data_IF_662944363223
#
_entry.id   IF_662944363223
#
_cell.length_a   1.000
_cell.length_b   1.000
_cell.length_c   1.000
_cell.angle_alpha   90.00
_cell.angle_beta   90.00
_cell.angle_gamma   90.00
#
_symmetry.space_group_name_H-M   'P 1'
#
loop_
_entity.id
_entity.type
_entity.pdbx_description
1 polymer ?
#
# COMPACT_ATOMS: atom_id res chain seq x y z
N UNK A 1 -14.38 25.95 18.25
CA UNK A 1 -14.33 24.86 18.01
C UNK A 1 -12.87 24.17 19.31
N UNK A 2 -12.63 22.88 19.54
CA UNK A 2 -11.59 22.61 20.41
C UNK A 2 -10.44 22.54 19.63
N UNK A 3 -9.04 23.30 20.09
CA UNK A 3 -8.30 22.33 19.17
C UNK A 3 -7.91 20.90 18.75
N UNK A 4 -8.38 20.38 20.14
CA UNK A 4 -8.61 19.09 19.49
C UNK A 4 -9.58 18.68 18.43
N UNK A 5 -10.41 18.96 18.04
CA UNK A 5 -11.48 18.93 16.80
C UNK A 5 -10.72 19.76 15.60
N UNK A 6 -10.01 20.74 15.72
CA UNK A 6 -9.45 20.73 14.78
C UNK A 6 -7.88 20.43 14.31
N UNK A 7 -7.63 19.58 15.00
CA UNK A 7 -6.66 18.69 14.88
C UNK A 7 -7.18 17.36 14.12
N UNK A 8 -8.01 17.21 14.46
CA UNK A 8 -8.74 16.02 14.26
C UNK A 8 -9.11 15.92 12.55
N UNK A 9 -9.63 17.03 12.52
CA UNK A 9 -10.56 17.69 11.13
C UNK A 9 -9.28 17.83 10.00
N UNK A 10 -8.14 17.95 10.67
CA UNK A 10 -7.31 18.71 9.71
C UNK A 10 -6.52 17.11 9.37
N UNK A 11 -6.12 16.73 10.35
CA UNK A 11 -5.79 14.88 9.80
C UNK A 11 -6.46 14.16 8.55
N UNK A 12 -8.06 14.05 9.10
CA UNK A 12 -8.86 13.90 8.25
C UNK A 12 -8.56 14.29 6.79
N UNK A 13 -9.11 15.53 6.86
CA UNK A 13 -8.57 16.40 5.26
C UNK A 13 -7.21 15.67 4.62
N UNK A 14 -6.01 15.93 5.48
CA UNK A 14 -5.23 15.63 4.68
C UNK A 14 -5.08 13.65 4.30
N UNK A 15 -5.70 13.33 5.05
CA UNK A 15 -6.26 11.37 4.32
C UNK A 15 -7.02 11.53 3.65
N UNK A 16 -7.95 12.10 3.43
CA UNK A 16 -8.24 12.15 2.34
C UNK A 16 -8.27 12.71 1.07
N UNK A 17 -6.89 13.59 1.02
CA UNK A 17 -6.14 14.30 0.00
C UNK A 17 -5.12 13.71 -0.54
N UNK A 18 -4.41 12.63 0.67
CA UNK A 18 -3.28 11.52 0.12
C UNK A 18 -3.88 10.43 -0.85
N UNK A 19 -4.79 9.98 0.08
CA UNK A 19 -5.09 8.75 -0.28
C UNK A 19 -5.94 8.60 -1.69
N UNK A 20 -6.21 9.71 -2.39
CA UNK A 20 -6.89 9.89 -3.51
C UNK A 20 -6.00 9.85 -4.48
N UNK A 21 -4.88 10.15 -4.52
CA UNK A 21 -3.62 10.18 -5.97
C UNK A 21 -2.66 8.99 -5.51
N UNK A 22 -2.85 8.65 -3.99
CA UNK A 22 -2.11 7.16 -3.53
C UNK A 22 -2.37 5.75 -4.23
N UNK A 23 -3.69 5.94 -4.24
CA UNK A 23 -4.23 4.75 -5.10
C UNK A 23 -3.74 4.44 -6.44
N UNK A 24 -3.76 5.18 -7.13
CA UNK A 24 -3.09 5.15 -8.63
C UNK A 24 -1.09 5.20 -8.86
N UNK A 25 -0.73 5.85 -7.81
CA UNK A 25 0.47 5.51 -7.37
C UNK A 25 1.19 4.41 -6.93
N UNK A 26 0.15 3.83 -6.17
CA UNK A 26 0.27 2.05 -5.58
C UNK A 26 -0.40 1.24 -6.73
N UNK A 27 -0.84 1.56 -7.40
CA UNK A 27 -1.17 0.70 -8.75
C UNK A 27 -0.60 0.71 -9.64
N UNK A 28 0.34 1.67 -9.76
CA UNK A 28 1.24 2.25 -10.85
C UNK A 28 2.84 1.22 -10.60
N UNK A 29 3.10 1.30 -9.46
CA UNK A 29 3.92 0.54 -8.58
C UNK A 29 4.97 1.89 -8.55
N UNK A 30 4.64 3.03 -8.24
CA UNK A 30 5.44 4.38 -8.52
C UNK A 30 5.28 4.92 -6.59
N UNK A 31 5.43 4.05 -5.72
CA UNK A 31 5.21 4.52 -4.37
C UNK A 31 6.15 5.31 -4.03
N UNK A 32 7.84 5.00 -4.49
CA UNK A 32 8.55 5.28 -4.06
C UNK A 32 8.74 6.77 -4.50
N UNK A 33 8.07 7.46 -5.69
CA UNK A 33 8.16 8.84 -6.19
C UNK A 33 7.50 9.57 -5.65
N UNK A 34 6.25 9.54 -4.39
CA UNK A 34 5.81 10.17 -3.46
C UNK A 34 6.86 10.42 -2.43
N UNK A 35 7.74 9.50 -1.88
CA UNK A 35 8.69 9.29 -1.06
C UNK A 35 9.63 10.99 -1.74
N UNK A 36 10.35 10.92 -2.91
CA UNK A 36 11.52 10.97 -3.88
C UNK A 36 10.62 12.93 -3.68
N UNK A 37 9.49 12.99 -4.15
CA UNK A 37 8.72 14.50 -4.12
C UNK A 37 9.08 15.42 -3.00
N UNK A 38 8.61 13.83 -1.95
CA UNK A 38 8.66 14.96 -0.33
C UNK A 38 9.50 15.12 -0.11
N UNK A 39 11.09 15.26 -0.24
CA UNK A 39 12.50 15.58 -0.02
C UNK A 39 12.50 16.75 -0.91
N UNK A 40 12.27 16.21 -2.13
CA UNK A 40 13.04 17.73 -3.43
C UNK A 40 11.95 18.70 -2.95
N UNK A 41 10.77 18.77 -2.95
CA UNK A 41 9.92 19.95 -2.73
C UNK A 41 10.50 21.32 -1.94
N UNK A 42 11.64 20.50 -1.02
CA UNK A 42 12.30 21.55 -0.18
C UNK A 42 13.28 22.69 -0.74
N UNK A 43 13.82 21.86 -2.04
CA UNK A 43 14.26 22.22 -3.30
C UNK A 43 13.64 23.35 -4.10
N UNK A 44 12.23 23.37 -4.00
CA UNK A 44 11.29 24.38 -4.44
C UNK A 44 10.73 25.40 -3.59
N UNK A 45 10.34 25.02 -2.36
CA UNK A 45 10.47 26.15 -1.43
C UNK A 45 11.27 27.16 -1.64
N UNK A 46 12.74 26.71 -1.25
CA UNK A 46 13.36 27.46 -1.07
C UNK A 46 14.12 28.26 -2.63
N UNK A 47 14.05 27.64 -3.57
CA UNK A 47 13.49 28.51 -4.89
C UNK A 47 12.84 29.89 -4.79
N UNK A 48 11.44 29.26 -4.39
CA UNK A 48 10.31 30.15 -4.87
C UNK A 48 11.07 30.98 -3.62
N UNK A 49 11.22 30.64 -2.26
CA UNK A 49 11.32 31.83 -1.31
C UNK A 49 12.89 33.17 -1.78
N UNK A 50 13.77 32.92 -2.16
CA UNK A 50 14.52 33.28 -3.20
C UNK A 50 13.94 34.39 -3.74
N UNK A 51 12.94 34.55 -4.43
CA UNK A 51 12.35 34.80 -5.72
C UNK A 51 11.12 35.78 -4.91
N UNK A 52 10.72 35.46 -3.77
CA UNK A 52 9.28 36.01 -2.70
C UNK A 52 9.44 36.71 -1.39
N UNK A 53 10.67 35.97 -0.86
CA UNK A 53 11.22 36.83 0.40
C UNK A 53 10.58 36.42 1.31
N UNK A 54 9.25 36.04 1.47
CA UNK A 54 8.07 36.03 2.31
C UNK A 54 7.29 34.07 2.34
N UNK A 55 7.71 33.77 2.95
CA UNK A 55 7.18 32.79 3.70
C UNK A 55 5.94 32.16 3.41
N UNK A 56 5.22 33.56 3.71
CA UNK A 56 3.30 33.34 3.59
C UNK A 56 2.97 33.28 1.91
N UNK A 57 4.17 33.30 1.02
CA UNK A 57 3.16 33.61 -0.20
C UNK A 57 3.14 32.26 -0.94
N UNK A 58 2.15 32.30 -1.55
CA UNK A 58 1.12 31.28 -2.29
C UNK A 58 1.99 30.97 -3.74
N UNK A 59 3.27 31.53 -3.80
CA UNK A 59 4.32 31.03 -4.75
C UNK A 59 5.35 29.74 -4.56
N UNK A 60 5.11 29.98 -2.85
CA UNK A 60 6.09 28.83 -2.48
C UNK A 60 5.37 27.73 -2.79
N UNK A 61 3.98 27.19 -2.68
CA UNK A 61 3.33 26.28 -3.47
C UNK A 61 3.44 25.73 -4.59
N UNK A 62 3.68 26.81 -5.62
CA UNK A 62 3.45 26.74 -6.89
C UNK A 62 5.38 26.04 -7.30
N UNK A 63 6.15 26.75 -6.75
CA UNK A 63 7.58 26.07 -6.94
C UNK A 63 7.77 25.08 -6.37
N UNK A 64 6.94 24.48 -5.03
CA UNK A 64 7.28 23.55 -4.85
C UNK A 64 6.81 22.52 -5.73
N UNK A 65 5.50 22.77 -6.19
CA UNK A 65 4.77 21.55 -6.99
C UNK A 65 5.33 21.59 -8.16
N UNK A 66 6.38 22.73 -9.17
CA UNK A 66 7.09 22.40 -10.46
C UNK A 66 8.36 21.50 -9.99
N UNK A 67 9.12 22.13 -9.25
CA UNK A 67 10.40 21.50 -8.61
C UNK A 67 10.09 19.27 -8.28
N UNK A 68 8.64 19.35 -7.22
CA UNK A 68 8.49 18.15 -7.21
C UNK A 68 8.12 17.06 -8.66
N UNK A 69 7.56 18.12 -9.85
CA UNK A 69 7.36 17.58 -11.36
C UNK A 69 8.36 17.28 -12.15
N UNK A 70 9.02 18.58 -11.55
CA UNK A 70 10.57 17.99 -12.43
C UNK A 70 11.36 17.05 -11.44
N UNK A 71 11.29 16.85 -10.73
CA UNK A 71 12.30 15.52 -10.38
C UNK A 71 11.26 14.32 -10.75
N UNK A 72 10.12 14.23 -10.67
CA UNK A 72 9.61 12.52 -11.76
C UNK A 72 10.25 12.69 -12.93
N UNK A 73 10.05 14.62 -13.32
CA UNK A 73 11.02 14.66 -14.86
C UNK A 73 12.13 13.81 -15.24
N UNK A 74 12.90 14.11 -14.51
CA UNK A 74 14.13 13.86 -14.35
C UNK A 74 14.55 12.44 -13.86
N UNK A 75 14.13 12.23 -12.95
CA UNK A 75 13.67 10.20 -12.80
C UNK A 75 13.55 9.38 -14.35
N UNK A 76 12.66 10.09 -14.31
CA UNK A 76 12.17 9.06 -15.41
C UNK A 76 13.32 9.23 -17.32
N UNK A 77 13.93 9.93 -17.31
CA UNK A 77 14.81 10.91 -17.91
C UNK A 77 16.05 10.27 -17.79
N UNK A 78 16.34 9.81 -16.45
CA UNK A 78 17.66 8.75 -16.24
C UNK A 78 17.20 7.02 -16.58
N UNK A 79 16.03 6.93 -16.50
CA UNK A 79 15.20 5.31 -16.24
C UNK A 79 15.16 5.33 -18.08
N UNK A 80 14.56 6.18 -18.30
CA UNK A 80 14.73 6.18 -20.06
C UNK A 80 15.87 5.84 -20.71
N UNK A 81 17.29 6.10 -20.42
CA UNK A 81 17.99 5.49 -20.89
C UNK A 81 18.42 3.79 -20.57
N UNK A 82 17.29 3.54 -20.05
CA UNK A 82 18.17 1.97 -19.73
C UNK A 82 19.28 1.12 -18.93
N UNK A 83 20.14 2.31 -18.16
CA UNK A 83 20.80 1.96 -17.87
C UNK A 83 20.82 1.63 -16.31
N UNK A 84 19.72 2.41 -15.86
CA UNK A 84 19.46 2.02 -14.01
C UNK A 84 17.83 1.59 -14.33
N UNK A 85 17.54 0.59 -13.23
CA UNK A 85 16.31 0.73 -12.81
C UNK A 85 15.81 1.98 -12.31
N UNK A 86 14.18 2.42 -12.34
CA UNK A 86 12.90 3.25 -11.86
C UNK A 86 13.33 3.42 -10.22
N UNK A 87 13.61 2.14 -9.35
CA UNK A 87 14.27 2.75 -7.93
C UNK A 87 15.80 3.01 -7.81
N UNK A 88 16.24 2.97 -8.37
CA UNK A 88 17.81 3.66 -8.95
C UNK A 88 17.93 5.06 -9.10
N UNK A 89 17.08 5.23 -10.21
CA UNK A 89 16.81 6.35 -10.85
C UNK A 89 16.24 7.34 -9.96
N UNK A 90 15.55 6.93 -8.94
CA UNK A 90 15.02 8.06 -7.59
C UNK A 90 16.03 8.14 -6.48
N UNK A 91 17.11 6.88 -6.56
CA UNK A 91 17.48 6.84 -5.47
C UNK A 91 19.06 8.17 -5.98
N UNK A 92 19.55 7.93 -7.16
CA UNK A 92 20.08 9.24 -7.64
C UNK A 92 19.68 10.45 -7.95
N UNK A 93 18.21 11.05 -8.47
CA UNK A 93 17.72 12.26 -8.36
C UNK A 93 17.28 12.76 -7.25
N UNK A 94 16.70 12.08 -6.24
CA UNK A 94 16.75 12.41 -4.82
C UNK A 94 17.15 13.24 -4.07
N UNK A 95 18.48 12.82 -3.86
CA UNK A 95 19.50 13.28 -2.76
C UNK A 95 20.68 14.33 -3.34
N UNK A 96 20.53 14.68 -4.90
CA UNK A 96 21.13 15.46 -5.57
C UNK A 96 20.01 16.62 -5.45
N UNK A 97 18.89 16.88 -5.66
CA UNK A 97 18.24 17.60 -5.68
C UNK A 97 18.37 18.38 -4.12
N UNK A 98 17.82 17.42 -3.17
CA UNK A 98 17.75 18.03 -1.58
C UNK A 98 19.17 18.53 -1.40
N UNK A 99 20.02 17.99 -1.62
CA UNK A 99 21.67 18.41 -1.62
C UNK A 99 21.89 20.06 -2.20
N UNK A 100 21.58 20.29 -3.07
CA UNK A 100 21.21 21.71 -3.89
C UNK A 100 20.55 22.46 -3.11
N UNK A 101 19.41 21.88 -2.26
CA UNK A 101 18.56 22.56 -1.61
C UNK A 101 19.02 22.93 0.37
N UNK A 102 19.68 22.23 0.18
CA UNK A 102 20.63 22.28 1.74
C UNK A 102 21.51 23.18 1.37
N UNK A 103 22.76 23.35 0.20
CA UNK A 103 23.29 23.99 -0.06
C UNK A 103 23.00 25.15 -0.41
N UNK A 104 22.39 25.80 -0.66
CA UNK A 104 21.49 27.00 -1.02
C UNK A 104 21.16 27.37 0.18
N UNK A 105 20.45 26.77 0.95
CA UNK A 105 19.85 27.91 1.88
C UNK A 105 21.60 27.88 3.30
N UNK A 106 22.18 26.84 3.50
CA UNK A 106 23.73 26.96 3.88
C UNK A 106 24.54 28.67 3.44
N UNK A 107 24.35 28.46 2.12
CA UNK A 107 25.04 30.03 1.81
C UNK A 107 24.16 31.16 1.58
N UNK A 108 23.01 31.05 1.85
CA UNK A 108 22.16 32.36 1.06
C UNK A 108 21.06 32.60 2.79
N UNK A 109 20.87 31.66 3.35
CA UNK A 109 19.87 32.05 4.38
C UNK A 109 20.50 32.50 5.66
N UNK A 110 21.34 33.46 5.83
CA UNK A 110 21.81 33.97 6.60
C UNK A 110 21.34 34.68 8.05
N UNK A 111 20.26 35.15 7.58
CA UNK A 111 18.97 35.46 8.64
C UNK A 111 18.21 35.01 8.72
N UNK A 112 17.44 34.19 7.62
CA UNK A 112 15.81 33.49 7.78
C UNK A 112 16.49 32.39 8.36
N UNK A 113 15.86 31.91 9.44
CA UNK A 113 16.09 30.51 10.27
C UNK A 113 15.33 29.38 9.26
N UNK A 114 15.71 28.98 8.24
CA UNK A 114 15.05 27.80 7.39
C UNK A 114 15.41 26.90 7.77
N UNK A 115 15.00 26.23 9.48
CA UNK A 115 15.40 24.89 9.91
C UNK A 115 14.70 23.93 9.40
N UNK A 116 15.67 23.21 8.43
CA UNK A 116 15.39 21.92 7.97
C UNK A 116 14.66 21.09 8.39
N UNK A 117 15.03 20.63 10.04
CA UNK A 117 14.61 19.93 10.74
C UNK A 117 13.01 20.24 10.95
N UNK A 118 12.51 22.01 11.35
CA UNK A 118 10.99 21.78 11.31
C UNK A 118 10.60 21.68 10.09
N UNK A 119 10.82 22.34 9.13
CA UNK A 119 10.25 22.19 7.71
C UNK A 119 9.97 20.26 7.41
N UNK A 120 10.99 19.67 8.02
CA UNK A 120 10.53 18.22 7.83
C UNK A 120 10.09 17.53 8.68
N UNK A 121 9.65 17.54 9.78
CA UNK A 121 8.87 17.29 10.73
C UNK A 121 7.82 17.70 10.89
N UNK A 122 7.21 18.71 10.59
CA UNK A 122 5.80 19.28 10.31
C UNK A 122 5.00 19.04 11.49
N UNK A 123 4.56 19.44 12.40
CA UNK A 123 3.83 19.76 13.84
C UNK A 123 2.47 19.55 13.80
N UNK A 124 1.63 18.33 13.54
CA UNK A 124 0.47 18.89 13.21
C UNK A 124 -0.43 19.62 14.41
N UNK A 125 0.47 19.65 15.43
CA UNK A 125 -0.04 19.94 16.66
C UNK A 125 -0.54 21.82 16.70
N UNK A 126 0.95 21.93 15.72
CA UNK A 126 0.65 23.47 15.91
C UNK A 126 0.07 23.92 14.64
N UNK A 127 -0.77 23.45 13.70
CA UNK A 127 -1.67 23.54 12.43
C UNK A 127 -2.63 24.66 13.17
N UNK A 128 -3.19 24.11 13.73
CA UNK A 128 -4.53 25.15 14.50
C UNK A 128 -4.45 26.55 14.71
N UNK A 129 -2.90 27.13 14.90
CA UNK A 129 -2.67 28.57 15.27
C UNK A 129 -2.06 29.03 14.06
N UNK A 130 -2.26 28.77 12.79
CA UNK A 130 -2.26 29.49 11.60
C UNK A 130 -3.53 29.55 11.10
N UNK A 131 -4.20 30.74 11.51
CA UNK A 131 -5.59 30.77 11.70
C UNK A 131 -6.33 31.77 10.34
N UNK A 132 -7.12 31.50 9.50
CA UNK A 132 -7.70 32.10 8.60
C UNK A 132 -8.64 33.53 8.68
N UNK A 133 -8.07 34.83 9.01
CA UNK A 133 -9.03 35.86 9.30
C UNK A 133 -9.67 36.55 8.69
N UNK A 134 -10.71 36.44 8.02
CA UNK A 134 -11.59 37.58 7.12
C UNK A 134 -12.25 38.30 7.48
N UNK A 135 -11.98 40.08 7.66
CA UNK A 135 -13.35 40.88 8.40
C UNK A 135 -13.27 40.61 10.00
N UNK A 136 -12.51 39.87 10.72
CA UNK A 136 -12.55 39.71 11.96
C UNK A 136 -13.66 38.73 11.84
N UNK A 137 -13.98 37.97 11.46
CA UNK A 137 -13.93 36.52 11.00
C UNK A 137 -13.10 35.45 11.27
N UNK A 138 -12.78 34.71 12.18
CA UNK A 138 -12.16 33.48 12.41
C UNK A 138 -12.80 32.46 11.80
N UNK A 139 -12.18 32.12 10.28
CA UNK A 139 -13.14 31.06 9.56
C UNK A 139 -12.09 29.43 9.88
N UNK A 140 -10.94 29.57 11.05
CA UNK A 140 -10.28 28.23 11.67
C UNK A 140 -9.23 27.91 10.78
N UNK A 141 -8.66 26.81 10.83
CA UNK A 141 -6.91 26.60 10.60
C UNK A 141 -6.84 26.89 9.10
N UNK A 142 -5.43 27.64 8.62
CA UNK A 142 -5.31 27.33 6.74
C UNK A 142 -5.68 26.42 6.60
N UNK A 143 -4.50 25.50 7.29
CA UNK A 143 -4.10 24.13 6.76
C UNK A 143 -4.94 22.89 6.18
N UNK A 144 -6.48 23.29 7.33
CA UNK A 144 -7.87 23.22 6.87
C UNK A 144 -8.23 23.06 5.71
N UNK A 145 -8.84 24.03 5.16
CA UNK A 145 -8.97 24.79 3.85
C UNK A 145 -8.17 24.43 3.08
N UNK A 146 -6.86 24.67 2.94
CA UNK A 146 -5.92 24.15 2.37
C UNK A 146 -5.91 22.54 1.56
N UNK A 147 -6.17 21.70 2.37
CA UNK A 147 -5.89 20.37 2.51
C UNK A 147 -7.24 19.99 1.80
N UNK A 148 -8.85 20.88 2.41
CA UNK A 148 -9.87 20.43 1.91
C UNK A 148 -10.26 20.33 0.39
N UNK A 149 -9.10 22.05 0.13
CA UNK A 149 -9.09 22.23 -1.43
C UNK A 149 -8.36 21.45 -2.63
N UNK A 150 -7.29 20.72 -1.91
CA UNK A 150 -6.66 19.91 -2.53
C UNK A 150 -7.10 18.61 -2.88
N UNK A 151 -8.32 17.97 -1.38
CA UNK A 151 -8.76 16.87 -1.63
C UNK A 151 -9.64 17.19 -2.72
N UNK A 152 -10.43 18.58 -3.10
CA UNK A 152 -11.69 18.33 -3.67
C UNK A 152 -11.37 18.71 -4.90
N UNK A 153 -10.05 19.38 -5.47
CA UNK A 153 -9.51 18.97 -6.71
C UNK A 153 -9.61 17.63 -7.15
N UNK A 154 -8.39 16.91 -6.63
CA UNK A 154 -7.87 15.64 -6.72
C UNK A 154 -8.94 14.85 -6.70
N UNK A 155 -10.27 15.28 -5.82
CA UNK A 155 -11.79 14.00 -6.26
C UNK A 155 -12.15 14.66 -7.71
N UNK A 156 -12.43 15.53 -8.21
CA UNK A 156 -12.65 16.09 -9.30
C UNK A 156 -11.98 15.99 -10.27
N UNK A 157 -10.45 15.81 -10.63
CA UNK A 157 -10.00 15.47 -11.48
C UNK A 157 -9.98 13.53 -11.63
N UNK A 158 -9.69 13.38 -10.49
CA UNK A 158 -10.08 11.60 -10.80
C UNK A 158 -11.82 11.65 -11.42
N UNK A 159 -12.46 12.21 -10.73
CA UNK A 159 -14.02 11.63 -11.79
C UNK A 159 -14.09 12.31 -13.01
N UNK A 160 -13.40 13.43 -13.46
CA UNK A 160 -13.19 13.92 -14.96
C UNK A 160 -12.28 12.78 -15.60
N UNK A 161 -11.53 12.44 -14.85
CA UNK A 161 -10.74 11.43 -15.78
C UNK A 161 -10.49 10.40 -15.71
N UNK A 162 -11.31 9.50 -14.76
CA UNK A 162 -11.89 8.28 -14.21
C UNK A 162 -11.07 7.29 -15.38
N UNK A 163 -11.68 7.21 -16.82
CA UNK A 163 -11.30 6.33 -17.36
C UNK A 163 -10.04 5.88 -18.24
N UNK A 164 -9.72 7.43 -18.35
CA UNK A 164 -8.08 7.78 -18.69
C UNK A 164 -7.34 7.44 -17.82
N UNK A 165 -7.18 7.87 -16.65
CA UNK A 165 -6.84 7.19 -15.34
C UNK A 165 -6.41 5.90 -15.28
N UNK A 166 -7.64 5.12 -15.60
CA UNK A 166 -8.19 3.86 -15.64
C UNK A 166 -7.09 3.28 -16.44
N UNK A 167 -7.48 3.21 -17.60
CA UNK A 167 -6.89 2.88 -19.03
C UNK A 167 -5.68 3.10 -18.67
N UNK A 168 -5.52 4.24 -18.81
CA UNK A 168 -3.52 4.40 -18.63
C UNK A 168 -2.67 3.83 -17.68
N UNK A 169 -3.25 3.49 -16.46
CA UNK A 169 -2.89 2.89 -15.27
C UNK A 169 -2.35 1.36 -15.46
N UNK A 170 -3.20 0.48 -15.98
CA UNK A 170 -2.60 -0.93 -16.60
C UNK A 170 -2.67 -1.17 -18.02
N UNK A 171 -2.62 -0.50 -18.64
CA UNK A 171 -2.73 -0.28 -20.13
C UNK A 171 -2.41 0.57 -20.67
N UNK A 172 -1.06 1.29 -20.84
CA UNK A 172 -0.57 2.39 -21.71
C UNK A 172 -0.62 2.18 -23.03
N UNK A 173 0.12 1.53 -23.96
CA UNK A 173 -0.33 1.08 -24.88
C UNK A 173 -1.89 1.10 -25.53
N UNK A 174 -2.70 0.35 -24.86
CA UNK A 174 -3.65 0.65 -25.20
C UNK A 174 -4.59 1.77 -25.15
N UNK A 175 -4.69 3.03 -24.05
CA UNK A 175 -4.81 3.84 -23.45
C UNK A 175 -4.25 4.61 -24.95
N UNK A 176 -3.42 4.49 -25.44
CA UNK A 176 -2.21 5.32 -26.51
C UNK A 176 -3.74 4.96 -27.68
N UNK A 177 -3.82 3.80 -27.98
CA UNK A 177 -4.67 3.29 -29.21
C UNK A 177 -5.94 4.12 -29.50
N UNK A 178 -6.90 4.27 -28.19
CA UNK A 178 -7.72 4.81 -28.34
C UNK A 178 -8.05 6.59 -28.26
N UNK A 179 -6.79 6.68 -28.24
CA UNK A 179 -6.46 8.28 -28.76
C UNK A 179 -6.14 9.19 -27.63
N UNK A 180 -5.93 8.69 -26.60
CA UNK A 180 -5.76 9.30 -25.11
C UNK A 180 -3.99 9.13 -25.27
N UNK A 181 -3.63 10.35 -24.21
CA UNK A 181 -2.13 10.64 -24.07
C UNK A 181 -1.70 10.39 -22.91
N UNK A 182 -1.24 8.77 -22.95
CA UNK A 182 -0.78 8.46 -21.44
C UNK A 182 0.33 9.39 -20.97
N UNK A 183 1.28 9.55 -21.20
CA UNK A 183 2.15 10.64 -20.82
C UNK A 183 1.72 12.17 -20.08
N UNK A 184 0.57 12.58 -20.86
CA UNK A 184 -0.37 14.17 -20.61
C UNK A 184 -1.06 13.41 -18.80
N UNK A 185 -1.72 12.12 -19.16
CA UNK A 185 -2.24 11.46 -17.90
C UNK A 185 -1.14 11.07 -16.47
N UNK A 186 -0.32 10.75 -17.14
CA UNK A 186 0.93 10.39 -16.09
C UNK A 186 1.47 11.77 -15.73
N UNK A 187 1.81 12.90 -16.09
CA UNK A 187 2.07 14.16 -15.68
C UNK A 187 0.98 14.94 -15.10
N UNK A 188 -0.41 14.78 -15.13
CA UNK A 188 -1.01 15.49 -14.72
C UNK A 188 -1.75 14.60 -13.14
N UNK A 189 -1.53 13.26 -12.96
CA UNK A 189 -1.43 12.72 -12.28
C UNK A 189 -0.21 13.07 -10.71
N UNK A 190 0.95 13.08 -11.94
CA UNK A 190 2.28 13.70 -11.05
C UNK A 190 2.05 14.72 -10.03
N UNK A 191 0.99 15.79 -11.46
CA UNK A 191 1.35 17.35 -10.46
C UNK A 191 0.25 17.30 -9.01
N UNK A 192 -1.02 16.13 -9.82
CA UNK A 192 -2.08 15.76 -8.52
C UNK A 192 -1.12 15.66 -7.26
N UNK A 193 -0.29 14.24 -7.27
CA UNK A 193 0.55 13.78 -5.87
C UNK A 193 2.38 14.73 -5.86
N UNK A 194 2.39 15.65 -6.10
CA UNK A 194 3.28 17.02 -6.39
C UNK A 194 2.24 18.18 -5.46
N UNK A 195 1.27 18.65 -5.38
CA UNK A 195 0.50 19.43 -5.47
C UNK A 195 -0.16 18.52 -4.02
N UNK A 196 -0.57 17.79 -3.75
CA UNK A 196 -0.94 16.89 -2.51
C UNK A 196 0.12 16.97 -1.42
N UNK A 197 0.93 16.06 -1.88
CA UNK A 197 2.71 16.35 -0.91
C UNK A 197 2.51 17.85 -0.43
N UNK A 198 2.77 18.92 -1.62
CA UNK A 198 3.28 20.06 -0.63
C UNK A 198 1.95 20.57 0.21
N UNK A 199 1.02 20.93 -0.17
CA UNK A 199 -0.21 21.14 0.64
C UNK A 199 -0.24 20.24 1.85
N UNK A 200 0.08 19.56 1.83
CA UNK A 200 0.10 18.55 3.38
C UNK A 200 1.13 18.60 4.14
N UNK A 201 2.52 18.68 3.52
CA UNK A 201 3.70 18.87 4.06
C UNK A 201 3.92 19.94 5.09
N UNK A 202 3.32 21.14 5.16
CA UNK A 202 3.18 22.31 5.59
C UNK A 202 2.67 21.77 7.50
N UNK A 203 1.68 21.03 7.47
CA UNK A 203 0.76 20.53 8.30
C UNK A 203 1.19 19.52 8.74
N UNK A 204 1.32 18.71 8.02
CA UNK A 204 1.59 17.03 9.20
C UNK A 204 3.31 16.24 8.94
N UNK A 205 4.14 17.20 8.01
CA UNK A 205 5.26 16.90 7.35
C UNK A 205 5.03 15.66 6.93
N UNK A 206 6.62 15.42 6.38
CA UNK A 206 6.81 14.54 5.62
C UNK A 206 6.56 13.08 5.94
N UNK A 207 6.94 12.56 6.62
CA UNK A 207 6.67 11.22 7.26
C UNK A 207 5.27 10.98 7.08
N UNK A 208 4.59 11.46 7.77
CA UNK A 208 3.26 11.14 7.76
C UNK A 208 2.49 11.74 6.44
N UNK A 209 2.50 12.51 5.64
CA UNK A 209 2.04 12.25 4.36
C UNK A 209 2.39 11.05 3.49
N UNK A 210 3.42 10.70 2.96
CA UNK A 210 4.14 9.75 2.49
C UNK A 210 2.87 8.19 3.15
N UNK A 211 2.90 7.71 4.84
CA UNK A 211 2.29 7.10 5.36
C UNK A 211 0.67 7.35 5.13
N UNK A 212 0.14 8.21 4.87
CA UNK A 212 -1.20 8.57 4.66
C UNK A 212 -1.80 8.12 3.08
N UNK A 213 -0.67 8.59 2.50
CA UNK A 213 -0.58 8.35 0.68
C UNK A 213 0.02 6.82 0.14
N UNK A 214 0.53 6.10 0.92
CA UNK A 214 0.65 4.77 0.33
C UNK A 214 0.01 3.80 1.13
N UNK A 215 -0.35 4.06 2.87
CA UNK A 215 -0.67 2.85 3.52
C UNK A 215 -1.63 2.38 3.61
N UNK A 216 -2.64 3.44 3.45
CA UNK A 216 -4.64 3.21 3.06
C UNK A 216 -4.55 2.59 1.55
N UNK A 217 -3.99 2.93 0.96
CA UNK A 217 -3.77 2.54 -0.08
C UNK A 217 -3.25 0.72 -0.67
N UNK A 218 -2.23 0.68 -0.01
CA UNK A 218 -2.04 -1.02 0.13
C UNK A 218 -2.83 -1.41 0.77
N UNK A 219 -3.58 -0.99 2.09
CA UNK A 219 -4.15 -1.87 2.54
C UNK A 219 -5.22 -2.15 1.89
N UNK A 220 -6.10 -1.10 1.36
CA UNK A 220 -7.21 -1.00 0.04
C UNK A 220 -6.61 -2.17 -1.06
N UNK A 221 -5.59 -2.02 -1.63
CA UNK A 221 -5.32 -3.01 -2.77
C UNK A 221 -5.21 -4.37 -2.28
N UNK A 222 -5.17 -4.56 -1.23
CA UNK A 222 -4.97 -6.02 -0.48
C UNK A 222 -6.24 -6.78 -0.46
N UNK A 223 -7.78 -5.81 -0.47
CA UNK A 223 -8.99 -6.30 -0.09
C UNK A 223 -9.92 -6.08 -1.01
N UNK A 224 -9.72 -5.29 -2.03
CA UNK A 224 -10.62 -5.21 -3.08
C UNK A 224 -9.87 -5.44 -4.40
N UNK A 225 -11.04 -5.94 -5.31
CA UNK A 225 -10.69 -6.16 -7.08
C UNK A 225 -10.77 -4.91 -7.72
N UNK A 226 -11.30 -3.88 -7.31
CA UNK A 226 -12.12 -2.61 -8.81
C UNK A 226 -11.41 -1.47 -7.91
N UNK A 227 -10.74 -0.19 -8.94
CA UNK A 227 -10.15 0.84 -8.59
C UNK A 227 -11.20 1.44 -7.84
N UNK A 228 -12.69 1.77 -8.46
CA UNK A 228 -13.70 2.33 -7.36
C UNK A 228 -13.47 1.83 -5.79
N UNK A 229 -13.59 0.53 -5.40
CA UNK A 229 -13.54 0.45 -4.72
C UNK A 229 -12.34 0.43 -3.61
N UNK A 230 -11.34 0.57 -4.33
CA UNK A 230 -9.79 0.42 -3.80
C UNK A 230 -9.71 2.58 -3.35
N UNK A 231 -10.43 2.68 -4.31
CA UNK A 231 -10.43 4.50 -3.47
C UNK A 231 -11.38 4.36 -2.80
N UNK A 232 -12.50 3.96 -2.45
CA UNK A 232 -13.20 4.70 -1.70
C UNK A 232 -13.01 3.51 -0.48
N UNK A 233 -12.35 2.84 -0.61
CA UNK A 233 -11.44 1.37 1.11
C UNK A 233 -10.45 2.65 1.25
N UNK A 234 -9.84 3.01 0.61
CA UNK A 234 -8.70 3.91 0.86
C UNK A 234 -8.82 4.75 1.86
N UNK A 235 -9.73 5.43 1.19
CA UNK A 235 -10.62 7.25 1.86
C UNK A 235 -10.65 6.21 3.55
N UNK A 236 -11.40 5.45 3.17
CA UNK A 236 -12.04 5.01 4.74
C UNK A 236 -11.27 4.46 5.87
N UNK A 237 -10.32 3.80 4.96
CA UNK A 237 -8.94 3.32 5.87
C UNK A 237 -8.49 4.20 6.22
N UNK A 238 -7.99 5.68 5.76
CA UNK A 238 -7.06 6.59 5.91
C UNK A 238 -7.43 7.52 7.00
N UNK A 239 -9.43 7.44 7.23
CA UNK A 239 -9.65 8.35 8.13
C UNK A 239 -9.93 8.04 8.75
N UNK A 240 -10.08 6.61 9.08
CA UNK A 240 -10.27 5.59 10.61
C UNK A 240 -8.88 5.41 10.91
N UNK A 241 -7.56 5.63 10.30
CA UNK A 241 -5.83 5.53 10.86
C UNK A 241 -5.75 6.80 11.44
N UNK A 242 -6.54 7.77 10.66
CA UNK A 242 -6.12 9.24 11.52
C UNK A 242 -6.98 9.74 12.34
N UNK A 243 -8.20 9.00 12.83
CA UNK A 243 -8.77 9.74 14.01
C UNK A 243 -8.34 8.54 15.18
N UNK A 244 -8.24 7.43 14.73
CA UNK A 244 -7.71 6.44 16.24
C UNK A 244 -6.80 6.66 16.48
N UNK A 245 -5.38 7.28 15.39
CA UNK A 245 -4.06 7.33 15.73
C UNK A 245 -4.23 9.02 16.85
N UNK A 246 -4.85 9.83 16.03
CA UNK A 246 -5.39 10.88 17.04
C UNK A 246 -5.40 10.80 18.06
N UNK A 247 -6.68 10.42 18.26
CA UNK A 247 -6.95 9.43 19.57
C UNK A 247 -6.17 9.45 20.46
N UNK A 248 -5.00 8.17 20.12
CA UNK A 248 -3.99 7.58 20.86
C UNK A 248 -3.29 8.68 21.17
N UNK A 249 -2.56 9.28 20.40
CA UNK A 249 -2.15 10.60 20.40
C UNK A 249 -1.98 11.32 22.04
N UNK A 250 -3.48 11.79 21.82
CA UNK A 250 -3.58 12.84 22.99
C UNK A 250 -3.90 11.82 24.21
N UNK A 251 -4.59 10.39 24.19
CA UNK A 251 -4.14 9.69 25.27
C UNK A 251 -2.99 9.18 26.08
N UNK A 252 -2.24 9.19 25.07
CA UNK A 252 -0.28 8.70 25.80
C UNK A 252 0.58 9.77 25.50
N UNK A 253 -0.06 11.31 25.55
CA UNK A 253 0.84 12.52 25.48
C UNK A 253 2.09 11.86 23.94
N UNK A 254 2.28 11.55 23.03
CA UNK A 254 3.23 11.48 22.14
C UNK A 254 2.76 11.97 21.33
N UNK A 255 3.41 12.17 19.97
CA UNK A 255 3.71 12.85 18.45
C UNK A 255 2.31 12.31 17.85
N UNK A 256 1.16 13.36 17.11
CA UNK A 256 0.55 13.03 17.05
C UNK A 256 0.43 12.40 15.48
N UNK A 257 1.66 13.28 14.55
CA UNK A 257 2.49 12.59 13.51
C UNK A 257 2.74 11.17 13.39
N UNK A 258 3.12 10.53 14.40
CA UNK A 258 4.07 9.17 15.04
C UNK A 258 2.73 8.58 15.10
N UNK A 259 1.82 8.74 16.07
CA UNK A 259 1.02 7.76 16.44
C UNK A 259 -0.01 7.44 15.24
N UNK A 260 -0.32 8.72 14.08
CA UNK A 260 -1.14 8.04 13.17
C UNK A 260 0.21 7.03 12.03
N UNK A 261 0.91 7.85 11.75
CA UNK A 261 2.02 6.70 10.87
C UNK A 261 2.24 5.34 11.52
N UNK A 262 2.18 5.23 13.10
CA UNK A 262 1.97 4.15 14.00
C UNK A 262 0.79 2.69 13.65
N UNK A 263 -0.20 4.00 13.90
CA UNK A 263 -1.88 2.97 13.27
C UNK A 263 -1.51 2.66 12.13
N UNK A 264 -1.51 3.63 11.37
CA UNK A 264 -1.26 2.80 9.55
C UNK A 264 -0.13 1.66 9.53
N UNK A 265 0.64 1.84 9.86
CA UNK A 265 1.66 0.31 10.15
C UNK A 265 1.10 -0.53 10.83
N UNK A 266 -0.08 -0.34 11.83
CA UNK A 266 -0.25 -1.77 12.31
C UNK A 266 -1.24 -2.25 11.58
N UNK A 267 -2.30 -1.22 10.63
CA UNK A 267 -3.05 -1.80 10.01
C UNK A 267 -2.62 -2.83 9.00
N UNK A 268 -1.56 -2.36 7.90
CA UNK A 268 -0.79 -2.84 7.48
C UNK A 268 -0.37 -4.02 7.88
N UNK A 269 0.07 -4.43 8.84
CA UNK A 269 0.10 -5.59 8.98
C UNK A 269 -0.95 -6.61 9.50
N UNK A 270 -2.36 -5.97 9.93
CA UNK A 270 -2.69 -6.63 10.48
C UNK A 270 -3.66 -7.05 9.18
N UNK A 271 -3.67 -6.21 7.93
CA UNK A 271 -3.79 -6.30 6.54
C UNK A 271 -3.56 -7.76 5.98
N UNK A 272 -1.74 -7.76 6.21
CA UNK A 272 -1.56 -8.58 5.34
C UNK A 272 -1.63 -9.96 6.27
N UNK A 273 -1.52 -10.17 7.27
CA UNK A 273 -2.27 -11.30 8.03
C UNK A 273 -3.35 -11.86 7.72
N UNK A 274 -4.47 -10.87 7.81
CA UNK A 274 -5.62 -11.43 7.55
C UNK A 274 -6.24 -11.32 6.39
N UNK A 275 -5.95 -10.80 5.11
CA UNK A 275 -6.07 -10.73 3.78
C UNK A 275 -6.85 -12.22 3.32
N UNK A 276 -8.07 -12.66 2.70
CA UNK A 276 -8.72 -13.45 2.63
C UNK A 276 -8.14 -14.41 1.29
N UNK A 277 -7.23 -13.64 0.55
CA UNK A 277 -6.66 -15.03 -0.41
C UNK A 277 -5.27 -14.62 -0.19
N UNK A 278 -4.81 -14.08 -0.53
CA UNK A 278 -3.50 -14.00 0.32
C UNK A 278 -2.56 -13.51 1.10
N UNK A 279 -2.97 -13.44 1.83
CA UNK A 279 -2.57 -13.34 3.56
C UNK A 279 -1.97 -14.63 4.23
N UNK A 280 -0.89 -14.33 5.16
CA UNK A 280 -0.30 -15.33 5.84
C UNK A 280 -1.45 -16.79 6.45
N UNK A 281 -2.45 -16.46 7.14
CA UNK A 281 -3.38 -16.96 7.70
C UNK A 281 -4.37 -18.06 6.23
N UNK A 282 -4.69 -17.51 5.45
CA UNK A 282 -5.25 -18.06 4.43
C UNK A 282 -4.53 -19.00 3.53
N UNK A 283 -3.31 -18.39 3.42
CA UNK A 283 -2.28 -19.31 2.63
C UNK A 283 -1.67 -20.38 3.57
N UNK A 284 -1.37 -20.81 5.23
CA UNK A 284 -1.39 -21.55 6.16
C UNK A 284 -2.34 -22.01 6.10
N UNK A 285 -3.52 -21.78 6.57
CA UNK A 285 -4.93 -23.10 5.95
C UNK A 285 -4.79 -23.78 4.91
N UNK A 286 -4.83 -23.02 3.84
CA UNK A 286 -4.77 -23.75 2.12
C UNK A 286 -3.94 -24.30 2.06
N UNK A 287 -2.70 -24.39 2.44
CA UNK A 287 -1.36 -24.98 2.38
C UNK A 287 -1.65 -26.48 3.37
N UNK A 288 -2.51 -26.13 4.09
CA UNK A 288 -2.91 -27.60 5.39
C UNK A 288 -3.88 -28.30 4.93
N UNK A 289 -5.18 -27.43 4.23
CA UNK A 289 -5.92 -28.37 3.01
C UNK A 289 -5.02 -29.44 1.96
N UNK A 290 -4.42 -28.72 1.32
CA UNK A 290 -3.60 -29.12 0.02
C UNK A 290 -3.07 -30.47 0.19
N UNK A 291 -2.27 -29.97 1.68
CA UNK A 291 -1.20 -31.54 2.27
C UNK A 291 -1.86 -32.42 2.06
N UNK A 292 -3.24 -32.36 3.45
CA UNK A 292 -4.33 -33.11 3.66
C UNK A 292 -4.52 -34.11 2.63
N UNK A 293 -5.49 -33.26 1.37
CA UNK A 293 -5.64 -33.72 0.47
C UNK A 293 -4.96 -34.60 -0.63
N UNK A 294 -3.70 -33.85 -0.93
CA UNK A 294 -2.80 -34.84 -1.45
C UNK A 294 -2.35 -36.34 -0.93
N UNK A 295 -2.13 -36.07 0.32
CA UNK A 295 -2.00 -37.20 1.30
C UNK A 295 -2.87 -38.32 0.89
N UNK A 296 -4.59 -37.70 1.64
CA UNK A 296 -5.20 -38.73 1.09
C UNK A 296 -5.34 -39.22 -0.57
N UNK A 297 -4.98 -38.49 -1.67
CA UNK A 297 -4.71 -39.05 -3.02
C UNK A 297 -3.94 -40.06 -3.14
N UNK A 298 -2.47 -39.57 -2.61
CA UNK A 298 -1.30 -40.39 -3.05
C UNK A 298 -1.81 -41.72 -2.31
N UNK A 299 -2.33 -41.96 -0.98
CA UNK A 299 -2.49 -43.29 -0.30
C UNK A 299 -3.73 -44.24 -0.81
N UNK A 300 -4.64 -43.38 -1.62
CA UNK A 300 -5.74 -43.81 -2.83
C UNK A 300 -5.04 -44.53 -3.76
N UNK A 301 -4.05 -43.92 -4.54
CA UNK A 301 -3.42 -44.35 -5.76
C UNK A 301 -2.16 -45.87 -5.26
N UNK A 302 -1.64 -45.44 -4.55
CA UNK A 302 -0.66 -46.27 -3.88
C UNK A 302 -1.79 -47.85 -3.49
N UNK A 303 -2.54 -47.94 -2.76
CA UNK A 303 -3.27 -48.88 -2.30
C UNK A 303 -4.03 -49.22 -3.99
N UNK A 304 -4.19 -48.45 -4.87
CA UNK A 304 -5.24 -48.88 -6.10
C UNK A 304 -4.10 -49.46 -6.81
N UNK A 305 -2.67 -49.30 -6.75
CA UNK A 305 -1.71 -49.89 -7.66
C UNK A 305 -1.84 -51.16 -7.50
N UNK A 306 -1.33 -51.26 -6.10
CA UNK A 306 -1.51 -52.76 -5.56
C UNK A 306 -2.26 -53.39 -4.85
N UNK A 307 -3.51 -53.42 -4.93
CA UNK A 307 -4.49 -53.99 -4.77
C UNK A 307 -4.84 -55.65 -5.01
N UNK A 308 -4.57 -55.26 -6.68
CA UNK A 308 -5.02 -57.02 -6.98
C UNK A 308 -3.39 -57.15 -7.50
N UNK A 309 -2.17 -57.61 -6.83
CA UNK A 309 -1.21 -57.50 -7.05
C UNK A 309 -0.50 -58.77 -6.07
N UNK A 310 0.14 -59.85 -6.40
CA UNK A 310 0.71 -60.68 -5.31
C UNK A 310 1.30 -59.95 -4.12
N UNK A 311 2.05 -59.00 -3.97
CA UNK A 311 2.51 -58.11 -2.78
C UNK A 311 1.30 -57.24 -2.20
N UNK A 312 0.04 -57.50 -2.48
CA UNK A 312 -1.07 -56.26 -2.01
C UNK A 312 -0.61 -56.60 0.10
N UNK A 313 -0.62 -57.51 0.35
CA UNK A 313 -0.32 -58.08 1.79
C UNK A 313 0.37 -56.93 2.38
N UNK A 314 2.30 -56.79 1.83
CA UNK A 314 3.34 -56.02 1.93
C UNK A 314 3.02 -54.70 2.05
N UNK A 315 2.60 -54.30 0.74
CA UNK A 315 2.62 -53.02 0.43
C UNK A 315 1.49 -52.22 0.98
N UNK A 316 0.36 -52.66 1.10
CA UNK A 316 -1.04 -52.05 1.65
C UNK A 316 -1.01 -52.28 2.97
N UNK A 317 0.13 -53.02 3.51
CA UNK A 317 0.02 -53.70 5.15
C UNK A 317 -0.15 -52.04 6.17
N UNK A 318 -1.40 -52.67 7.01
CA UNK A 318 -0.94 -51.68 7.59
C UNK A 318 0.28 -51.00 8.83
N UNK A 319 1.11 -52.18 8.57
CA UNK A 319 2.12 -51.52 9.48
C UNK A 319 3.61 -51.37 8.26
N UNK A 320 3.41 -51.56 7.06
CA UNK A 320 4.15 -51.43 6.27
C UNK A 320 4.24 -50.50 5.06
N UNK A 321 3.20 -49.35 4.74
CA UNK A 321 2.33 -49.01 4.10
C UNK A 321 2.96 -47.60 4.27
N UNK A 322 3.54 -47.15 5.42
CA UNK A 322 3.87 -45.90 5.80
C UNK A 322 5.24 -45.87 5.39
N UNK A 323 6.35 -46.92 4.87
CA UNK A 323 8.22 -47.06 5.11
C UNK A 323 7.97 -46.88 2.96
N UNK A 324 6.75 -47.93 2.16
CA UNK A 324 6.51 -47.57 1.24
C UNK A 324 6.31 -45.86 0.52
N UNK A 325 5.40 -45.56 1.49
CA UNK A 325 5.00 -43.90 1.33
C UNK A 325 6.17 -42.50 1.37
N UNK A 326 7.25 -43.16 2.18
CA UNK A 326 8.19 -42.49 3.23
C UNK A 326 7.66 -41.42 3.91
N UNK A 327 6.79 -41.90 4.46
CA UNK A 327 5.67 -40.79 5.48
C UNK A 327 5.83 -41.32 7.23
N UNK A 328 5.57 -40.40 8.18
CA UNK A 328 5.50 -40.85 9.54
C UNK A 328 4.35 -41.65 9.64
N UNK A 329 4.45 -42.77 10.39
CA UNK A 329 3.36 -43.62 11.03
C UNK A 329 2.30 -42.74 11.04
N UNK A 330 2.35 -41.75 11.55
CA UNK A 330 1.04 -40.89 12.39
C UNK A 330 0.38 -40.07 11.47
N UNK A 331 0.70 -39.32 9.83
CA UNK A 331 0.44 -39.11 8.87
C UNK A 331 -0.39 -40.33 7.88
N UNK A 332 0.20 -41.93 8.23
CA UNK A 332 -0.53 -43.09 7.34
C UNK A 332 -1.96 -43.02 8.23
N UNK A 333 -1.59 -43.14 9.69
CA UNK A 333 -3.01 -43.54 10.42
C UNK A 333 -3.62 -42.09 10.42
N UNK A 334 -3.30 -40.91 10.17
CA UNK A 334 -4.71 -40.04 10.08
C UNK A 334 -5.31 -39.88 8.87
N UNK A 335 -4.43 -40.20 7.70
CA UNK A 335 -4.90 -40.40 6.27
C UNK A 335 -5.85 -41.42 5.88
N UNK A 336 -5.77 -42.57 6.70
CA UNK A 336 -6.26 -43.51 6.68
C UNK A 336 -7.64 -43.58 7.35
N UNK A 337 -7.41 -43.27 8.37
CA UNK A 337 -9.32 -43.05 9.30
C UNK A 337 -9.67 -42.03 8.61
N UNK A 338 -9.40 -40.71 8.04
CA UNK A 338 -9.84 -39.85 7.24
C UNK A 338 -10.92 -40.86 6.11
N UNK A 339 -10.12 -41.22 4.89
CA UNK A 339 -10.07 -41.60 3.93
C UNK A 339 -11.76 -43.10 4.43
N UNK A 340 -11.34 -43.66 5.62
CA UNK A 340 -11.98 -45.03 6.07
C UNK A 340 -13.71 -44.40 6.69
N UNK A 341 -13.80 -42.99 7.61
CA UNK A 341 -14.84 -42.15 7.61
C UNK A 341 -15.37 -41.59 6.48
N UNK A 342 -14.79 -41.34 5.19
CA UNK A 342 -15.35 -41.09 3.90
C UNK A 342 -15.99 -42.14 3.04
N UNK A 343 -15.85 -43.57 3.66
CA UNK A 343 -15.85 -44.86 2.93
C UNK A 343 -15.71 -45.07 1.56
N UNK A 344 -14.02 -44.80 1.29
CA UNK A 344 -13.42 -44.57 0.40
C UNK A 344 -12.50 -46.02 0.59
N UNK A 345 -12.16 -46.26 1.93
CA UNK A 345 -10.68 -47.66 2.18
C UNK A 345 -11.81 -47.96 3.42
N UNK A 346 -11.21 -49.50 3.74
CA UNK A 346 -11.81 -50.41 4.22
C UNK A 346 -10.58 -51.18 4.51
N UNK A 347 -10.57 -52.14 6.05
CA UNK A 347 -9.28 -53.09 5.98
C UNK A 347 -9.71 -54.32 6.22
N UNK A 348 -9.15 -55.56 5.67
CA UNK A 348 -9.16 -56.73 5.24
C UNK A 348 -7.63 -57.45 5.97
N UNK A 349 -7.55 -58.30 6.50
CA UNK A 349 -6.92 -59.55 6.88
C UNK A 349 -5.18 -58.66 7.26
N UNK A 350 -5.58 -57.17 8.02
CA UNK A 350 -4.36 -56.32 8.23
C UNK A 350 -3.53 -55.50 7.09
N UNK A 351 -4.66 -55.51 5.99
CA UNK A 351 -4.16 -54.50 4.99
C UNK A 351 -5.32 -53.65 4.75
N UNK A 352 -5.17 -52.06 4.04
CA UNK A 352 -5.70 -51.20 3.26
C UNK A 352 -6.16 -52.21 2.15
N UNK A 353 -7.76 -51.80 1.97
CA UNK A 353 -8.27 -51.81 0.43
C UNK A 353 -9.28 -51.14 0.30
N UNK A 354 -9.50 -50.87 -1.42
CA UNK A 354 -10.57 -49.57 -1.79
C UNK A 354 -12.47 -50.63 -1.58
N UNK A 355 -12.83 -49.33 -1.49
CA UNK A 355 -14.19 -49.75 -1.72
C UNK A 355 -14.16 -49.31 -3.29
N UNK A 356 -15.54 -49.59 -3.43
CA UNK A 356 -16.04 -49.70 -5.13
C UNK A 356 -16.07 -47.61 -5.15
N UNK A 357 -16.60 -46.94 -4.42
CA UNK A 357 -16.15 -45.89 -4.32
C UNK A 357 -15.36 -45.19 -4.12
N UNK A 358 -14.18 -45.72 -3.45
CA UNK A 358 -12.56 -45.41 -3.37
C UNK A 358 -12.05 -46.25 -5.14
N UNK A 359 -12.36 -46.73 -5.80
CA UNK A 359 -11.94 -47.03 -6.58
C UNK A 359 -12.33 -46.25 -8.07
N UNK A 360 -13.55 -45.89 -7.82
CA UNK A 360 -13.83 -45.06 -9.07
C UNK A 360 -13.21 -43.69 -8.70
N UNK A 361 -13.68 -43.17 -7.40
CA UNK A 361 -12.37 -41.49 -7.40
C UNK A 361 -11.26 -41.88 -7.63
N UNK A 362 -9.94 -42.67 -7.91
CA UNK A 362 -9.42 -43.12 -8.08
C UNK A 362 -9.03 -43.24 -9.52
N UNK A 363 -9.95 -43.71 -10.60
CA UNK A 363 -10.21 -43.76 -11.92
C UNK A 363 -10.36 -42.19 -12.06
N UNK A 364 -11.16 -41.38 -11.81
CA UNK A 364 -11.65 -39.92 -12.02
C UNK A 364 -10.46 -39.21 -12.09
N UNK A 365 -8.90 -39.34 -10.83
CA UNK A 365 -8.04 -38.90 -10.96
C UNK A 365 -6.58 -39.57 -12.04
N UNK A 366 -6.60 -40.49 -12.38
CA UNK A 366 -5.86 -41.07 -13.19
C UNK A 366 -5.97 -41.22 -14.37
#
# INVERSE_FOLDING_TARGET
MTVHTEILLIAIAVSIACAIPGVFLVLRRMSMMADAITHTVFLGIVLAFFVTEDLNSPLLLVGATIVGVGTVWLTEMIHNTGLVNEDASIGIIFPLLFSIAIILVSLYSGNAHLDVDTALLGEIAFAPFDRWIVNSTDLGPVSLWISLGVAFINLVLVMLFYKELQLSTFDPLLAGLFGFMPALIHYVLMTMVSLTVVASFQAVGAILVIGLMIGPAVIAYLWTNSVKAMLTSSIIIGIICAVIGTEVAFTLDVSIAGAIATTIGLALLIAVICTPKTGYIATYLRQRHLRRHYRETMMLCHIYTHMNTPVAAIENGIGTIHEHLNWKPDYTHQAASHLKKQGLLYVTNGYYMLTDKGVAQVKEII
#
